data_IF_185632166780
#
_entry.id   IF_185632166780
#
_cell.length_a   1.000
_cell.length_b   1.000
_cell.length_c   1.000
_cell.angle_alpha   90.00
_cell.angle_beta   90.00
_cell.angle_gamma   90.00
#
_symmetry.space_group_name_H-M   'P 1'
#
loop_
_entity.id
_entity.type
_entity.pdbx_description
1 polymer ?
#
# COMPACT_ATOMS: atom_id res chain seq x y z
N UNK A 1 6.07 1.89 -10.45
CA UNK A 1 5.83 2.87 -9.06
C UNK A 1 7.04 2.07 -8.54
N UNK A 2 8.52 2.99 -8.41
CA UNK A 2 9.45 2.57 -8.01
C UNK A 2 9.33 3.33 -5.89
N UNK A 3 10.05 2.29 -5.23
CA UNK A 3 9.76 3.20 -3.70
C UNK A 3 11.05 2.47 -3.33
N UNK A 4 11.46 3.86 -2.62
CA UNK A 4 13.13 3.63 -2.02
C UNK A 4 12.26 3.32 0.08
N UNK A 5 12.76 2.38 0.41
CA UNK A 5 12.77 1.71 1.68
C UNK A 5 13.59 2.89 2.19
N UNK A 6 12.90 3.22 4.06
CA UNK A 6 14.06 4.02 4.68
C UNK A 6 13.89 3.85 5.70
N UNK A 7 14.53 3.64 6.78
CA UNK A 7 14.79 3.48 8.02
C UNK A 7 15.56 3.56 9.01
N UNK A 8 15.59 3.29 10.29
CA UNK A 8 17.13 3.32 11.26
C UNK A 8 17.79 2.02 10.93
N UNK A 9 19.41 2.17 10.08
CA UNK A 9 19.78 1.46 10.78
C UNK A 9 21.06 1.31 11.74
N UNK A 10 21.88 2.26 12.24
CA UNK A 10 22.56 2.86 12.71
C UNK A 10 22.37 2.82 13.89
N UNK A 11 23.31 1.76 15.10
CA UNK A 11 22.83 1.94 16.22
C UNK A 11 21.72 0.23 16.20
N UNK A 12 21.75 -0.28 15.13
CA UNK A 12 20.79 -1.75 15.54
C UNK A 12 22.00 -3.00 15.18
N UNK A 13 21.75 -4.48 15.57
CA UNK A 13 22.53 -4.91 15.13
C UNK A 13 22.34 -5.17 13.32
N UNK A 14 23.38 -5.59 12.53
CA UNK A 14 23.33 -5.33 11.55
C UNK A 14 22.02 -6.51 10.68
N UNK A 15 22.08 -7.49 11.11
CA UNK A 15 21.37 -8.52 10.45
C UNK A 15 19.99 -8.30 11.17
N UNK A 16 19.73 -7.72 12.24
CA UNK A 16 18.29 -7.01 12.43
C UNK A 16 17.80 -6.16 11.56
N UNK A 17 18.85 -5.24 11.62
CA UNK A 17 18.13 -4.02 10.12
C UNK A 17 18.46 -4.80 8.69
N UNK A 18 18.91 -5.77 8.41
CA UNK A 18 18.37 -6.30 7.25
C UNK A 18 16.95 -7.35 7.19
N UNK A 19 16.93 -7.59 8.11
CA UNK A 19 15.45 -8.74 8.48
C UNK A 19 14.61 -7.77 8.14
N UNK A 20 14.65 -6.42 9.08
CA UNK A 20 13.64 -5.82 8.76
C UNK A 20 13.10 -5.06 7.41
N UNK A 21 14.24 -4.87 6.37
CA UNK A 21 14.20 -3.65 5.18
C UNK A 21 14.11 -4.92 4.25
N UNK A 22 13.95 -6.17 4.77
CA UNK A 22 13.99 -7.16 3.53
C UNK A 22 12.11 -7.67 4.13
N UNK A 23 11.64 -7.87 5.35
CA UNK A 23 10.18 -7.95 5.53
C UNK A 23 9.37 -6.97 4.48
N UNK A 24 9.93 -5.67 4.97
CA UNK A 24 9.13 -4.20 4.21
C UNK A 24 9.45 -4.30 2.57
N UNK A 25 10.58 -5.03 2.07
CA UNK A 25 10.88 -5.25 0.73
C UNK A 25 9.85 -6.37 0.69
N UNK A 26 9.85 -7.34 0.57
CA UNK A 26 8.90 -8.52 0.35
C UNK A 26 7.14 -8.16 1.13
N UNK A 27 6.83 -7.16 1.69
CA UNK A 27 5.58 -6.85 1.52
C UNK A 27 5.08 -5.78 0.06
N UNK A 28 6.33 -4.63 0.26
CA UNK A 28 5.62 -3.98 -0.63
C UNK A 28 5.89 -4.58 -2.05
N UNK A 29 6.30 -5.54 -2.54
CA UNK A 29 6.73 -6.59 -3.95
C UNK A 29 6.01 -7.29 -3.76
N UNK A 30 5.07 -7.92 -2.65
CA UNK A 30 3.97 -8.66 -2.70
C UNK A 30 2.66 -8.30 -3.84
N UNK A 31 2.81 -6.41 -3.69
CA UNK A 31 1.56 -5.88 -3.77
C UNK A 31 1.93 -4.90 -5.47
N UNK A 32 2.95 -5.62 -5.83
CA UNK A 32 3.62 -5.01 -7.32
C UNK A 32 3.89 -3.71 -7.44
N UNK A 33 5.17 -3.26 -6.51
CA UNK A 33 5.70 -2.34 -6.33
C UNK A 33 7.14 -2.62 -6.75
N UNK A 34 8.03 -2.08 -7.29
CA UNK A 34 9.56 -2.09 -7.72
C UNK A 34 9.63 -1.10 -6.36
N UNK A 35 10.89 -2.08 -5.72
CA UNK A 35 11.31 -1.69 -4.56
C UNK A 35 13.10 -1.10 -4.55
N UNK A 36 13.47 -0.35 -3.72
CA UNK A 36 15.04 0.01 -3.96
C UNK A 36 15.35 -0.31 -2.41
N UNK A 37 15.81 -1.40 -1.96
CA UNK A 37 16.55 -1.76 -0.13
C UNK A 37 18.22 -0.90 -0.85
N UNK A 38 18.17 0.16 0.11
CA UNK A 38 19.39 0.87 0.33
C UNK A 38 20.30 -0.64 1.31
N UNK A 39 20.16 -1.88 1.73
CA UNK A 39 21.08 -2.90 2.27
C UNK A 39 21.42 -3.88 1.01
N UNK A 40 20.54 -3.54 0.01
CA UNK A 40 20.94 -5.04 -1.21
C UNK A 40 21.48 -3.84 -2.12
N UNK A 41 21.34 -2.85 -2.77
CA UNK A 41 22.21 -2.29 -3.54
C UNK A 41 23.02 -1.31 -3.19
N UNK A 42 23.35 -1.17 -2.30
CA UNK A 42 24.23 0.28 -1.46
C UNK A 42 25.56 -0.66 -0.64
N UNK A 43 26.17 -1.87 -0.96
CA UNK A 43 26.69 -2.46 -0.83
C UNK A 43 27.62 -1.72 0.83
N UNK A 44 27.32 -2.20 2.18
CA UNK A 44 27.87 -1.75 2.95
C UNK A 44 29.08 -2.41 2.94
N UNK A 45 29.86 -1.20 2.46
CA UNK A 45 31.48 -1.14 2.87
C UNK A 45 31.64 -0.78 4.16
N UNK A 46 31.82 -1.49 5.24
CA UNK A 46 32.22 -1.19 6.57
C UNK A 46 33.20 -0.01 6.25
N UNK A 47 34.09 0.15 5.80
CA UNK A 47 34.97 0.64 5.69
C UNK A 47 34.69 2.49 5.01
N UNK A 48 33.62 2.73 4.55
CA UNK A 48 33.20 4.00 3.78
C UNK A 48 32.89 4.99 5.33
N UNK A 49 32.64 6.16 4.95
CA UNK A 49 31.92 7.08 6.02
C UNK A 49 30.57 6.89 6.30
N UNK A 50 29.75 7.57 6.97
CA UNK A 50 28.94 7.78 6.97
C UNK A 50 28.05 8.49 5.99
N UNK A 51 28.88 9.78 5.78
CA UNK A 51 28.21 11.23 4.44
C UNK A 51 28.34 9.99 3.26
N UNK A 52 29.48 8.82 2.71
CA UNK A 52 29.62 8.19 1.61
C UNK A 52 28.62 7.15 1.16
N UNK A 53 27.80 6.78 2.69
CA UNK A 53 26.18 6.12 2.28
C UNK A 53 25.45 6.99 2.35
N UNK A 54 25.15 7.82 2.70
CA UNK A 54 24.85 8.76 2.36
C UNK A 54 24.25 9.43 1.48
N UNK A 55 25.88 9.71 0.62
CA UNK A 55 25.21 10.37 -1.07
C UNK A 55 24.80 9.23 -1.81
N UNK A 56 25.34 7.52 -1.59
CA UNK A 56 24.54 6.60 -2.17
C UNK A 56 22.78 6.65 -2.22
N UNK A 57 22.95 6.16 -0.84
CA UNK A 57 21.14 6.53 -0.75
C UNK A 57 20.18 7.98 -1.09
N UNK A 58 20.84 9.08 -0.83
CA UNK A 58 19.97 10.04 -1.89
C UNK A 58 20.41 9.65 -3.14
N UNK A 59 21.23 9.04 -3.89
CA UNK A 59 21.37 8.63 -5.36
C UNK A 59 19.84 7.72 -5.51
N UNK A 60 20.24 6.54 -5.11
CA UNK A 60 19.35 5.66 -5.01
C UNK A 60 17.37 6.11 -4.86
N UNK A 61 17.55 7.44 -3.49
CA UNK A 61 16.02 8.05 -3.41
C UNK A 61 15.50 9.14 -4.64
N UNK A 62 16.70 9.82 -5.21
CA UNK A 62 16.21 10.69 -6.58
C UNK A 62 15.27 9.66 -7.34
N UNK A 63 16.08 8.25 -7.68
CA UNK A 63 15.97 7.19 -9.03
C UNK A 63 14.23 6.63 -8.57
N UNK A 64 13.38 6.95 -7.64
CA UNK A 64 12.46 6.63 -7.36
C UNK A 64 11.22 7.42 -6.99
N UNK A 65 10.21 7.06 -7.27
CA UNK A 65 8.80 7.88 -7.38
C UNK A 65 8.35 7.85 -5.74
N UNK A 66 8.74 7.06 -4.97
CA UNK A 66 8.32 7.69 -3.44
C UNK A 66 9.40 6.92 -2.70
N UNK A 67 8.81 7.41 -1.16
CA UNK A 67 9.70 6.57 0.25
C UNK A 67 8.72 5.84 0.50
N UNK A 68 9.47 4.94 1.30
CA UNK A 68 8.31 3.77 2.69
C UNK A 68 9.08 4.49 3.53
N UNK A 69 8.92 5.18 4.86
CA UNK A 69 9.46 5.21 5.99
C UNK A 69 9.41 3.95 6.91
N UNK A 70 10.12 3.61 7.29
CA UNK A 70 9.58 2.46 8.52
C UNK A 70 9.67 2.93 10.23
N UNK A 71 8.78 2.62 10.87
CA UNK A 71 8.35 3.40 11.83
C UNK A 71 9.06 3.85 12.84
N UNK A 72 10.51 2.76 12.69
CA UNK A 72 11.98 3.36 13.73
C UNK A 72 12.33 4.68 13.02
N UNK A 73 12.18 5.52 11.85
CA UNK A 73 12.42 6.23 10.91
C UNK A 73 13.38 7.02 11.82
N UNK A 74 12.22 7.90 12.16
CA UNK A 74 12.32 9.04 13.80
C UNK A 74 13.69 9.13 14.35
N UNK A 75 14.00 8.20 14.90
CA UNK A 75 15.16 8.07 15.44
C UNK A 75 16.70 7.30 14.52
N UNK A 76 16.58 8.07 13.64
CA UNK A 76 17.25 8.51 12.31
C UNK A 76 17.99 9.28 11.72
N UNK A 77 19.27 10.08 11.99
CA UNK A 77 19.35 10.89 11.22
C UNK A 77 19.47 10.56 9.72
N UNK A 78 19.74 10.09 9.09
CA UNK A 78 19.51 9.97 7.79
C UNK A 78 18.53 9.44 6.70
N UNK A 79 17.40 8.57 7.68
CA UNK A 79 16.29 8.58 7.53
C UNK A 79 15.19 10.01 7.35
N UNK A 80 15.78 10.72 8.33
CA UNK A 80 15.30 12.19 8.52
C UNK A 80 15.44 13.24 7.56
N UNK A 81 16.80 12.94 6.66
CA UNK A 81 17.50 13.36 5.54
C UNK A 81 16.68 13.43 4.42
N UNK A 82 16.86 12.15 4.35
CA UNK A 82 15.69 11.31 3.26
C UNK A 82 14.50 11.93 2.94
N UNK A 83 13.64 11.59 4.09
CA UNK A 83 12.35 12.16 4.41
C UNK A 83 12.57 13.58 3.77
N UNK A 84 13.01 14.53 4.23
CA UNK A 84 13.19 16.09 3.94
C UNK A 84 13.74 16.18 2.25
N UNK A 85 14.42 15.70 1.80
CA UNK A 85 14.51 15.50 0.65
C UNK A 85 13.57 14.98 -0.29
N UNK A 86 12.73 13.95 0.24
CA UNK A 86 11.82 13.34 -0.72
C UNK A 86 10.56 14.34 -0.45
N UNK A 87 9.97 14.86 0.69
CA UNK A 87 8.99 16.17 0.80
C UNK A 87 9.30 17.34 0.03
N UNK A 88 10.53 17.75 -0.36
CA UNK A 88 10.93 18.89 -1.02
C UNK A 88 11.04 18.84 -2.29
N UNK A 89 11.28 17.53 -2.71
CA UNK A 89 10.92 16.91 -4.54
C UNK A 89 9.51 16.55 -4.99
N UNK A 90 8.82 16.29 -3.49
CA UNK A 90 7.28 16.70 -3.72
C UNK A 90 6.84 15.09 -4.38
N UNK A 91 7.76 13.68 -3.79
CA UNK A 91 7.94 12.17 -4.03
C UNK A 91 6.60 12.42 -3.13
N UNK A 92 5.71 11.11 -3.37
CA UNK A 92 4.87 10.13 -2.48
C UNK A 92 5.87 10.02 -1.13
N UNK A 93 4.83 10.01 -0.58
CA UNK A 93 5.53 9.56 1.53
C UNK A 93 4.68 8.70 1.86
N UNK A 94 4.95 7.18 2.17
CA UNK A 94 4.53 6.09 2.81
C UNK A 94 4.91 5.98 3.91
N UNK A 95 4.32 5.81 5.47
CA UNK A 95 4.48 5.59 6.40
C UNK A 95 4.49 3.87 6.89
N UNK A 96 5.18 3.03 7.49
CA UNK A 96 5.14 1.54 7.78
C UNK A 96 3.71 1.86 8.35
N UNK A 97 3.34 2.29 9.17
CA UNK A 97 2.06 2.38 10.42
C UNK A 97 0.65 2.17 9.51
N UNK A 98 0.84 3.22 8.81
CA UNK A 98 -0.34 3.78 7.71
C UNK A 98 -0.54 2.48 6.86
N UNK A 99 0.72 2.18 6.01
CA UNK A 99 0.63 1.05 5.22
C UNK A 99 -0.01 -0.51 5.85
N UNK A 100 1.14 -0.97 7.13
CA UNK A 100 -0.05 -1.86 7.53
C UNK A 100 -1.29 -2.18 7.93
N UNK A 101 -1.82 -0.64 8.50
CA UNK A 101 -3.32 -0.52 8.74
C UNK A 101 -4.43 -0.72 7.54
N UNK A 102 -3.66 -0.55 6.29
CA UNK A 102 -4.56 -0.10 5.23
C UNK A 102 -4.58 -1.68 4.18
N UNK A 103 -3.44 -2.40 4.52
CA UNK A 103 -3.48 -4.06 4.54
C UNK A 103 -4.05 -4.73 5.19
N UNK A 104 -4.51 -4.88 6.52
CA UNK A 104 -5.30 -5.03 7.28
C UNK A 104 -6.71 -5.05 6.97
N UNK A 105 -7.18 -3.54 6.55
CA UNK A 105 -8.62 -3.19 6.27
C UNK A 105 -8.54 -3.73 4.99
N UNK A 106 -8.14 -3.72 4.14
CA UNK A 106 -8.21 -4.97 2.52
C UNK A 106 -7.87 -6.07 2.91
N UNK A 107 -7.65 -6.94 4.04
CA UNK A 107 -8.20 -8.19 4.03
C UNK A 107 -9.25 -8.79 4.52
N UNK A 108 -9.93 -7.53 5.69
CA UNK A 108 -11.38 -7.40 5.91
C UNK A 108 -12.22 -7.40 4.45
N UNK A 109 -11.73 -6.25 3.94
CA UNK A 109 -12.88 -6.03 2.88
C UNK A 109 -12.96 -7.30 1.97
N UNK A 110 -11.62 -7.81 1.48
CA UNK A 110 -11.63 -9.25 0.82
C UNK A 110 -12.46 -10.07 1.27
N UNK A 111 -12.58 -10.75 3.11
CA UNK A 111 -12.74 -11.44 3.53
C UNK A 111 -14.28 -11.26 3.26
N UNK A 112 -15.00 -10.00 3.99
CA UNK A 112 -16.44 -10.01 3.78
C UNK A 112 -16.93 -10.08 2.27
N UNK A 113 -16.34 -9.46 1.05
CA UNK A 113 -16.55 -10.00 -0.51
C UNK A 113 -16.75 -11.64 -0.63
N UNK A 114 -16.35 -12.30 -0.39
CA UNK A 114 -15.53 -13.85 -0.34
C UNK A 114 -16.81 -14.19 0.44
N UNK A 115 -17.17 -13.79 1.56
CA UNK A 115 -18.51 -14.43 2.23
C UNK A 115 -19.82 -14.42 1.38
N UNK A 116 -19.74 -13.10 1.40
CA UNK A 116 -21.70 -12.91 0.76
C UNK A 116 -21.23 -13.04 -0.96
N UNK A 117 -20.08 -13.30 -1.66
CA UNK A 117 -20.21 -13.06 -2.93
C UNK A 117 -19.48 -14.57 -3.69
N UNK A 118 -18.78 -15.11 -2.75
CA UNK A 118 -18.13 -16.40 -2.92
C UNK A 118 -17.03 -16.33 -3.82
N UNK A 119 -16.29 -14.89 -4.03
CA UNK A 119 -15.31 -14.40 -4.82
C UNK A 119 -14.28 -14.22 -4.59
N UNK A 120 -13.00 -14.58 -4.95
CA UNK A 120 -11.65 -14.48 -4.50
C UNK A 120 -11.01 -13.29 -4.99
N UNK A 121 -10.27 -12.93 -4.06
CA UNK A 121 -10.18 -11.24 -4.50
C UNK A 121 -9.08 -11.54 -6.05
N UNK A 122 -8.46 -12.62 -6.51
CA UNK A 122 -7.96 -12.90 -7.52
C UNK A 122 -9.12 -12.85 -9.16
N UNK A 123 -10.51 -12.94 -8.66
CA UNK A 123 -11.57 -12.68 -9.27
C UNK A 123 -12.00 -11.69 -9.77
N UNK A 124 -12.27 -10.65 -8.91
CA UNK A 124 -12.43 -9.53 -9.43
C UNK A 124 -11.22 -8.44 -9.38
N UNK A 125 -10.17 -8.56 -9.60
CA UNK A 125 -8.90 -7.82 -9.55
C UNK A 125 -8.16 -7.62 -11.01
N UNK A 126 -8.75 -8.85 -11.17
CA UNK A 126 -8.48 -9.22 -13.17
C UNK A 126 -9.65 -8.60 -14.18
N UNK A 127 -8.76 -8.37 -15.31
CA UNK A 127 -9.51 -7.49 -16.68
C UNK A 127 -10.95 -8.19 -17.13
N UNK A 128 -11.05 -9.13 -15.91
CA UNK A 128 -12.70 -9.52 -16.20
C UNK A 128 -14.03 -8.62 -16.26
N UNK A 129 -14.57 -8.97 -17.49
CA UNK A 129 -15.95 -8.30 -17.73
C UNK A 129 -16.95 -9.18 -16.98
N UNK A 130 -16.57 -10.21 -16.23
CA UNK A 130 -18.18 -10.40 -15.78
C UNK A 130 -19.08 -9.75 -14.50
N UNK A 131 -20.07 -9.50 -14.68
CA UNK A 131 -20.94 -8.76 -13.74
C UNK A 131 -20.11 -8.49 -12.84
N UNK A 132 -20.64 -10.05 -12.04
CA UNK A 132 -20.42 -10.30 -10.56
C UNK A 132 -18.75 -9.50 -9.79
N UNK A 133 -18.00 -9.92 -10.86
CA UNK A 133 -16.29 -9.56 -10.77
C UNK A 133 -16.05 -7.80 -10.45
N UNK A 134 -16.94 -7.51 -11.44
CA UNK A 134 -17.31 -6.09 -11.70
C UNK A 134 -17.86 -5.38 -10.42
N UNK A 135 -19.34 -6.05 -9.79
CA UNK A 135 -19.39 -5.90 -8.28
C UNK A 135 -19.04 -5.59 -7.13
N UNK A 136 -18.13 -6.72 -7.29
CA UNK A 136 -17.33 -6.83 -6.68
C UNK A 136 -15.76 -5.67 -6.48
N UNK A 137 -15.33 -5.22 -7.54
CA UNK A 137 -14.38 -4.37 -7.75
C UNK A 137 -15.02 -2.94 -6.89
N UNK A 138 -16.09 -2.58 -7.43
CA UNK A 138 -16.56 -1.23 -7.08
C UNK A 138 -17.21 -1.01 -5.58
N UNK A 139 -17.16 -2.37 -4.67
CA UNK A 139 -17.40 -2.75 -3.51
C UNK A 139 -16.52 -2.42 -2.72
N UNK A 140 -15.53 -3.07 -3.44
CA UNK A 140 -13.90 -3.03 -2.52
C UNK A 140 -13.28 -1.79 -2.59
N UNK A 141 -13.27 -1.33 -4.12
CA UNK A 141 -12.44 0.10 -3.92
C UNK A 141 -13.78 1.32 -3.42
N UNK A 142 -14.58 1.18 -3.13
CA UNK A 142 -15.77 1.63 -2.18
C UNK A 142 -15.21 1.94 -0.81
N UNK A 143 -14.93 0.76 0.16
CA UNK A 143 -15.28 0.21 0.87
C UNK A 143 -13.41 0.61 1.28
N UNK A 144 -12.32 0.59 0.97
CA UNK A 144 -10.90 0.91 0.75
C UNK A 144 -11.38 2.90 0.81
N UNK A 145 -12.01 3.22 0.22
CA UNK A 145 -11.93 4.48 0.09
C UNK A 145 -12.66 5.35 1.39
N UNK A 146 -13.64 4.57 1.50
CA UNK A 146 -14.42 4.89 2.98
C UNK A 146 -13.18 4.54 4.54
N UNK A 147 -12.42 3.99 4.15
CA UNK A 147 -11.35 3.61 5.33
C UNK A 147 -9.84 4.59 5.16
N UNK A 148 -10.30 5.78 4.19
CA UNK A 148 -9.25 6.85 4.06
C UNK A 148 -8.05 6.63 3.48
N UNK A 149 -7.93 5.33 2.43
CA UNK A 149 -6.79 4.64 1.98
C UNK A 149 -6.83 5.94 0.71
N UNK A 150 -5.16 6.15 -0.03
CA UNK A 150 -5.22 6.78 -1.00
C UNK A 150 -5.38 6.07 -2.15
N UNK A 151 -5.97 6.50 -3.16
CA UNK A 151 -6.43 6.09 -4.54
C UNK A 151 -5.46 5.29 -5.39
N UNK A 152 -4.09 6.23 -5.17
CA UNK A 152 -3.18 5.57 -5.74
C UNK A 152 -2.55 4.27 -5.39
N UNK A 153 -3.06 3.62 -3.57
CA UNK A 153 -2.76 2.61 -2.91
C UNK A 153 -3.64 1.47 -3.62
N UNK A 154 -5.31 2.25 -3.55
CA UNK A 154 -6.22 1.02 -3.93
C UNK A 154 -5.87 0.77 -5.73
N UNK A 155 -5.49 1.84 -6.19
CA UNK A 155 -5.79 1.58 -8.11
C UNK A 155 -4.74 0.28 -7.58
N UNK A 156 -3.68 0.38 -7.01
CA UNK A 156 -2.54 -1.11 -7.39
C UNK A 156 -2.97 -2.23 -6.45
N UNK A 157 -3.88 -2.34 -5.57
CA UNK A 157 -4.22 -3.76 -5.16
C UNK A 157 -4.85 -4.00 -6.43
N UNK A 158 -5.96 -3.44 -7.05
CA UNK A 158 -7.09 -3.90 -8.09
C UNK A 158 -6.29 -3.30 -9.54
N UNK A 159 -4.87 -3.60 -9.78
CA UNK A 159 -4.12 -3.52 -11.03
C UNK A 159 -4.81 -2.52 -11.96
N UNK A 160 -4.86 -1.26 -11.55
CA UNK A 160 -6.05 -0.24 -12.31
C UNK A 160 -4.97 1.38 -12.14
N UNK A 161 -5.52 2.11 -13.27
CA UNK A 161 -5.02 3.47 -12.70
C UNK A 161 -5.69 4.08 -11.85
N UNK A 162 -5.21 5.58 -11.64
CA UNK A 162 -6.04 6.46 -10.77
C UNK A 162 -7.09 6.63 -10.92
N UNK A 163 -7.66 7.04 -12.42
CA UNK A 163 -8.68 7.95 -13.32
C UNK A 163 -9.43 6.37 -13.21
N UNK A 164 -9.49 4.67 -13.55
CA UNK A 164 -10.29 3.95 -13.28
C UNK A 164 -10.81 4.04 -11.69
N UNK A 165 -10.39 4.15 -10.93
CA UNK A 165 -10.54 4.36 -9.32
C UNK A 165 -12.06 5.46 -9.14
N UNK A 166 -11.46 6.56 -9.97
CA UNK A 166 -12.66 7.75 -9.83
C UNK A 166 -14.08 7.08 -10.18
N UNK A 167 -14.02 6.40 -11.77
CA UNK A 167 -14.61 5.88 -12.43
C UNK A 167 -15.40 4.97 -11.52
N UNK A 168 -14.87 3.79 -11.01
CA UNK A 168 -15.39 2.84 -9.88
C UNK A 168 -16.24 3.20 -8.94
N UNK A 169 -15.87 4.35 -8.04
CA UNK A 169 -16.48 5.07 -7.09
C UNK A 169 -18.25 5.72 -7.59
N UNK A 170 -17.58 6.55 -8.58
CA UNK A 170 -18.91 7.22 -9.28
C UNK A 170 -20.13 5.96 -9.58
N UNK A 171 -19.64 5.09 -10.62
CA UNK A 171 -20.44 3.66 -10.96
C UNK A 171 -21.25 3.05 -9.56
N UNK A 172 -19.97 3.06 -8.40
CA UNK A 172 -21.06 2.52 -7.05
C UNK A 172 -22.01 3.27 -6.97
N UNK A 173 -22.02 4.73 -6.50
CA UNK A 173 -23.03 5.63 -6.15
C UNK A 173 -24.06 5.72 -7.38
N UNK A 174 -24.12 5.37 -8.50
CA UNK A 174 -24.92 4.94 -9.40
C UNK A 174 -25.85 3.69 -9.03
N UNK A 175 -24.98 3.00 -9.09
CA UNK A 175 -25.71 1.59 -8.89
C UNK A 175 -26.17 1.33 -7.91
N UNK A 176 -26.11 1.99 -6.79
CA UNK A 176 -26.83 2.15 -5.31
C UNK A 176 -28.09 2.58 -5.20
N UNK A 177 -28.37 3.87 -5.96
CA UNK A 177 -29.16 4.12 -6.43
C UNK A 177 -30.53 3.54 -6.90
N UNK A 178 -29.61 2.84 -7.83
CA UNK A 178 -30.62 2.45 -9.53
C UNK A 178 -30.69 0.86 -9.78
N UNK A 179 -30.37 -0.05 -8.79
CA UNK A 179 -29.63 -1.19 -9.25
C UNK A 179 -29.76 -2.16 -8.10
N UNK A 180 -31.14 -2.44 -8.18
CA UNK A 180 -31.18 -3.31 -6.30
C UNK A 180 -30.39 -4.49 -5.97
N UNK A 181 -29.91 -5.34 -7.31
CA UNK A 181 -29.38 -6.51 -7.20
C UNK A 181 -27.59 -5.87 -6.18
N UNK A 182 -27.05 -4.84 -7.17
CA UNK A 182 -26.28 -4.50 -6.72
C UNK A 182 -26.36 -3.93 -5.35
N UNK A 183 -27.33 -3.03 -4.74
CA UNK A 183 -27.33 -2.42 -3.45
C UNK A 183 -27.51 -3.75 -2.42
N UNK A 184 -28.55 -5.01 -3.24
CA UNK A 184 -28.36 -5.93 -1.95
C UNK A 184 -27.14 -6.42 -1.71
N UNK A 185 -26.23 -6.63 -2.83
CA UNK A 185 -24.84 -7.31 -2.13
C UNK A 185 -24.13 -6.40 -1.89
N UNK A 186 -24.46 -4.74 -1.78
CA UNK A 186 -23.24 -4.16 -1.36
C UNK A 186 -23.30 -3.90 0.12
N UNK A 187 -24.81 -3.73 0.49
CA UNK A 187 -25.26 -3.66 2.10
C UNK A 187 -25.10 -4.74 2.59
N UNK A 188 -24.95 -6.04 2.08
CA UNK A 188 -24.84 -7.50 3.31
C UNK A 188 -22.93 -7.14 3.08
N UNK A 189 -22.19 -7.09 2.17
CA UNK A 189 -21.06 -6.58 2.70
C UNK A 189 -20.77 -5.37 3.85
N UNK A 190 -21.23 -4.55 3.92
CA UNK A 190 -21.42 -3.78 4.51
C UNK A 190 -21.45 -3.93 6.41
N UNK A 191 -23.03 -4.58 6.11
CA UNK A 191 -23.03 -5.04 7.19
C UNK A 191 -22.19 -6.23 8.29
N UNK A 192 -21.27 -7.57 7.13
CA UNK A 192 -20.37 -7.85 7.68
C UNK A 192 -18.77 -7.05 8.45
N UNK A 193 -18.96 -5.73 7.78
CA UNK A 193 -17.66 -4.85 8.07
C UNK A 193 -18.16 -4.22 9.19
N UNK A 194 -19.14 -4.05 9.36
CA UNK A 194 -19.62 -3.05 10.82
C UNK A 194 -19.60 -4.17 11.67
N UNK A 195 -20.38 -5.27 11.71
CA UNK A 195 -20.25 -6.40 12.58
C UNK A 195 -19.05 -6.78 13.46
N UNK A 196 -17.95 -7.32 12.24
CA UNK A 196 -16.59 -7.16 12.48
C UNK A 196 -15.34 -6.28 13.18
N UNK A 197 -16.20 -4.68 12.80
CA UNK A 197 -15.23 -3.79 13.27
C UNK A 197 -15.57 -3.47 14.63
N UNK A 198 -16.35 -3.76 15.39
CA UNK A 198 -16.74 -3.29 16.52
C UNK A 198 -16.47 -4.58 17.78
N UNK A 199 -15.32 -5.84 17.16
CA UNK A 199 -14.92 -6.41 17.87
C UNK A 199 -13.60 -6.96 17.72
N UNK A 200 -13.02 -5.69 17.66
CA UNK A 200 -11.45 -5.14 18.12
C UNK A 200 -11.70 -3.86 18.63
#
# INVERSE_FOLDING_TARGET
MKIYISGKISGLPIEEAKQRFANSQALLESIGFEVVNPLEVGLCDEKASWESHMVKDIELLLGCDAIYMMDNWTGSTGAGIEYDIAFRLGKDIWFESSFARDNRNVMRIQNAIHEVMGLKFSDYITKSRKREGFYARMIFVHHCRAMKMKLTIIARYVHRDHSSMLHLLKKYNDDMRFNKQFRDLATKVNDILIIKGNDE
#
